data_IF_910867901023
#
_entry.id   IF_910867901023
#
_cell.length_a   1.000
_cell.length_b   1.000
_cell.length_c   1.000
_cell.angle_alpha   90.00
_cell.angle_beta   90.00
_cell.angle_gamma   90.00
#
_symmetry.space_group_name_H-M   'P 1'
#
loop_
_entity.id
_entity.type
_entity.pdbx_description
1 polymer ?
#
# COMPACT_ATOMS: atom_id res chain seq x y z
N UNK A 1 7.92 24.38 -7.46
CA UNK A 1 8.32 22.70 -7.12
C UNK A 1 8.93 22.71 -5.73
N UNK A 2 9.45 23.54 -5.01
CA UNK A 2 9.98 23.62 -3.96
C UNK A 2 9.00 23.26 -2.56
N UNK A 3 8.01 23.99 -2.90
CA UNK A 3 7.00 24.23 -2.24
C UNK A 3 6.08 23.27 -2.13
N UNK A 4 5.76 22.36 -3.38
CA UNK A 4 5.01 21.35 -3.58
C UNK A 4 5.63 19.59 -2.32
N UNK A 5 7.07 20.11 -2.96
CA UNK A 5 7.85 18.52 -2.22
C UNK A 5 7.63 19.04 -0.72
N UNK A 6 7.94 20.47 -0.20
CA UNK A 6 7.61 20.49 1.19
C UNK A 6 5.92 19.97 1.73
N UNK A 7 5.23 20.17 0.53
CA UNK A 7 3.44 20.13 0.85
C UNK A 7 3.47 18.23 1.12
N UNK A 8 3.92 17.97 0.32
CA UNK A 8 3.68 15.81 0.38
C UNK A 8 4.97 15.68 1.60
N UNK A 9 6.03 16.22 2.01
CA UNK A 9 6.77 15.61 2.85
C UNK A 9 5.76 16.13 4.41
N UNK A 10 5.24 17.59 4.42
CA UNK A 10 4.04 17.44 5.19
C UNK A 10 3.18 16.78 5.64
N UNK A 11 2.50 16.57 4.15
CA UNK A 11 1.23 15.38 4.36
C UNK A 11 1.35 14.09 4.37
N UNK A 12 2.96 13.64 4.24
CA UNK A 12 3.24 12.47 5.01
C UNK A 12 3.30 11.86 6.71
N UNK A 13 3.93 13.62 6.99
CA UNK A 13 3.85 13.59 8.35
C UNK A 13 2.55 13.63 9.28
N UNK A 14 1.79 14.23 8.39
CA UNK A 14 0.20 14.42 9.16
C UNK A 14 -0.37 13.19 9.16
N UNK A 15 -0.40 12.58 7.89
CA UNK A 15 -0.98 11.73 7.63
C UNK A 15 -0.24 9.87 8.60
N UNK A 16 0.52 9.91 9.08
CA UNK A 16 1.45 8.89 9.86
C UNK A 16 1.00 9.12 11.23
N UNK A 17 0.13 10.83 11.62
CA UNK A 17 0.19 10.75 12.73
C UNK A 17 -1.72 10.47 13.19
N UNK A 18 -2.29 10.24 11.69
CA UNK A 18 -3.57 10.30 11.75
C UNK A 18 -4.07 9.47 11.77
N UNK A 19 -3.36 8.13 11.37
CA UNK A 19 -3.32 6.72 10.77
C UNK A 19 -2.85 6.01 12.30
N UNK A 20 -1.90 6.23 13.07
CA UNK A 20 -1.43 5.69 14.36
C UNK A 20 -2.34 6.71 15.28
N UNK A 21 -3.35 7.36 15.30
CA UNK A 21 -4.16 8.08 16.43
C UNK A 21 -5.13 7.18 17.30
N UNK A 22 -5.79 6.02 16.45
CA UNK A 22 -6.39 4.63 16.64
C UNK A 22 -6.22 3.40 16.64
N UNK A 23 -6.67 2.27 16.49
CA UNK A 23 -6.40 1.14 15.84
C UNK A 23 -7.70 1.03 15.02
N UNK A 24 -8.53 1.55 14.82
CA UNK A 24 -9.71 1.45 14.19
C UNK A 24 -8.73 2.15 12.48
N UNK A 25 -8.13 3.73 12.90
CA UNK A 25 -7.54 4.13 11.93
C UNK A 25 -6.54 3.72 11.34
N UNK A 26 -5.68 3.29 11.99
CA UNK A 26 -4.25 1.70 11.51
C UNK A 26 -4.92 0.90 10.70
N UNK A 27 -5.66 0.09 11.38
CA UNK A 27 -6.39 -1.33 10.03
C UNK A 27 -6.98 -0.60 9.19
N UNK A 28 -7.33 0.93 9.07
CA UNK A 28 -8.92 1.29 7.49
C UNK A 28 -7.31 1.60 6.57
N UNK A 29 -6.16 1.80 6.95
CA UNK A 29 -4.46 2.41 6.99
C UNK A 29 -4.10 1.04 6.30
N UNK A 30 -4.29 -0.36 7.28
CA UNK A 30 -3.61 -1.35 6.58
C UNK A 30 -4.38 -1.44 5.67
N UNK A 31 -5.70 -2.05 5.67
CA UNK A 31 -6.62 -2.52 4.47
C UNK A 31 -6.02 -2.00 2.82
N UNK A 32 -5.36 -0.62 3.24
CA UNK A 32 -5.33 -0.13 1.54
C UNK A 32 -3.61 -0.52 1.44
N UNK A 33 -2.72 -0.18 2.49
CA UNK A 33 -1.33 -1.00 2.53
C UNK A 33 -1.11 -1.94 1.81
N UNK A 34 -1.99 -3.48 2.25
CA UNK A 34 -2.01 -4.47 1.94
C UNK A 34 -2.00 -4.47 0.64
N UNK A 35 -2.84 -3.64 -0.07
CA UNK A 35 -2.94 -3.41 -1.78
C UNK A 35 -2.14 -3.16 -2.56
N UNK A 36 -1.00 -2.55 -1.86
CA UNK A 36 0.04 -1.46 -2.13
C UNK A 36 1.05 -1.95 -1.73
N UNK A 37 1.41 -3.57 -1.26
CA UNK A 37 2.45 -3.83 -0.35
C UNK A 37 3.85 -3.50 -1.41
N UNK A 38 3.62 -2.99 -2.89
CA UNK A 38 5.01 -2.63 -3.48
C UNK A 38 5.73 -1.27 -3.35
N UNK A 39 4.68 -0.61 -3.02
CA UNK A 39 5.30 0.86 -2.14
C UNK A 39 5.51 1.16 -1.02
N UNK A 40 6.59 1.59 -0.47
CA UNK A 40 7.15 1.83 0.48
C UNK A 40 6.30 2.53 1.69
N UNK A 41 6.40 2.68 2.77
CA UNK A 41 5.34 3.14 3.93
C UNK A 41 5.06 5.03 3.44
N UNK A 42 5.84 5.80 3.25
CA UNK A 42 5.63 6.66 2.96
C UNK A 42 5.05 7.12 1.69
N UNK A 43 5.07 6.30 0.88
CA UNK A 43 4.61 6.00 -0.20
C UNK A 43 2.83 5.82 -0.17
N UNK A 44 3.10 4.62 0.64
CA UNK A 44 1.27 4.27 0.94
C UNK A 44 0.30 5.45 1.92
N UNK A 45 1.29 6.05 2.60
CA UNK A 45 0.60 7.00 3.64
C UNK A 45 0.10 8.25 2.36
N UNK A 46 0.70 8.65 1.20
CA UNK A 46 0.43 9.90 0.55
C UNK A 46 -0.46 9.39 -0.60
N UNK A 47 -0.49 7.61 -0.36
CA UNK A 47 -1.65 7.20 -1.66
C UNK A 47 -2.99 7.22 -0.66
N UNK A 48 -2.68 6.63 0.47
CA UNK A 48 -4.01 6.63 1.36
C UNK A 48 -4.41 8.07 1.59
N UNK A 49 -3.79 9.17 1.52
CA UNK A 49 -4.67 10.28 2.06
C UNK A 49 -5.49 10.87 0.74
N UNK A 50 -4.48 10.25 -0.29
CA UNK A 50 -5.43 10.92 -1.67
C UNK A 50 -6.69 10.12 -2.04
N UNK A 51 -6.56 8.68 -1.77
CA UNK A 51 -7.30 7.61 -2.27
C UNK A 51 -7.30 6.48 -1.46
N UNK A 52 -7.48 6.36 -0.37
CA UNK A 52 -7.68 5.50 0.66
C UNK A 52 -8.50 4.26 0.22
N UNK A 53 -9.07 4.02 -1.05
CA UNK A 53 -10.10 2.93 -1.74
C UNK A 53 -8.78 1.96 -2.94
N UNK A 54 -7.82 3.08 -2.94
CA UNK A 54 -6.98 2.73 -4.13
C UNK A 54 -6.92 1.10 -4.35
N UNK A 55 -7.06 0.59 -5.24
CA UNK A 55 -6.66 -1.09 -5.45
C UNK A 55 -5.44 -1.44 -6.26
N UNK A 56 -5.66 -0.69 -7.66
CA UNK A 56 -4.12 -0.98 -7.88
C UNK A 56 -3.38 0.01 -8.67
N UNK A 57 -2.26 0.59 -8.61
CA UNK A 57 -1.81 2.33 -8.29
C UNK A 57 -0.52 1.86 -9.54
N UNK A 58 -0.07 3.01 -10.24
CA UNK A 58 0.88 2.88 -11.43
C UNK A 58 1.03 3.75 -11.94
N UNK A 59 2.75 3.84 -12.53
CA UNK A 59 3.10 5.56 -13.27
C UNK A 59 2.41 5.05 -14.61
N UNK A 60 1.88 5.98 -15.19
CA UNK A 60 1.29 6.49 -16.61
C UNK A 60 1.93 5.33 -17.33
N UNK A 61 3.25 5.36 -17.40
CA UNK A 61 3.98 4.82 -18.32
C UNK A 61 3.68 3.07 -18.12
N UNK A 62 3.69 2.83 -17.00
CA UNK A 62 3.09 0.90 -16.85
C UNK A 62 1.70 1.13 -17.24
N UNK A 63 0.92 1.71 -17.21
CA UNK A 63 -0.50 2.17 -17.74
C UNK A 63 -0.26 1.63 -18.98
N UNK A 64 -0.01 2.64 -19.76
CA UNK A 64 -0.19 2.58 -21.39
C UNK A 64 0.62 1.61 -21.77
N UNK A 65 2.02 1.35 -21.44
CA UNK A 65 3.18 0.78 -22.27
C UNK A 65 2.70 -0.96 -21.76
N UNK A 66 2.33 -1.54 -20.62
CA UNK A 66 2.58 -2.47 -20.31
C UNK A 66 1.10 -3.36 -20.08
N UNK A 67 0.06 -2.07 -19.92
CA UNK A 67 -1.06 -2.59 -19.37
C UNK A 67 -2.60 -2.75 -20.20
N UNK A 68 -1.37 -1.57 -21.30
CA UNK A 68 -2.25 -0.85 -22.74
C UNK A 68 -3.86 -0.20 -21.58
N UNK A 69 -3.90 0.64 -20.80
CA UNK A 69 -4.72 1.17 -20.77
C UNK A 69 -4.21 2.91 -20.57
N UNK A 70 -5.24 3.81 -20.83
CA UNK A 70 -5.07 5.31 -20.98
C UNK A 70 -5.49 5.68 -19.67
N UNK A 71 -4.87 6.90 -19.48
CA UNK A 71 -5.52 7.75 -18.48
C UNK A 71 -6.67 8.36 -18.56
N UNK A 72 -7.75 8.30 -18.36
CA UNK A 72 -9.02 9.44 -18.08
C UNK A 72 -8.52 10.88 -18.00
N UNK A 73 -9.14 11.64 -19.21
CA UNK A 73 -8.77 13.06 -19.66
C UNK A 73 -9.44 13.47 -18.14
N UNK A 74 -8.17 14.51 -17.51
CA UNK A 74 -9.28 15.29 -16.28
C UNK A 74 -8.43 14.16 -14.90
N UNK A 75 -8.06 13.78 -15.27
CA UNK A 75 -7.96 12.30 -13.75
C UNK A 75 -6.35 12.93 -12.94
N UNK A 76 -6.29 13.44 -11.79
CA UNK A 76 -5.37 13.63 -11.31
C UNK A 76 -4.50 12.97 -10.88
N UNK A 77 -3.24 12.75 -11.10
CA UNK A 77 -1.95 11.69 -10.67
C UNK A 77 -1.67 12.01 -9.29
N UNK A 78 -0.89 11.00 -8.09
CA UNK A 78 -1.12 11.02 -6.98
C UNK A 78 0.39 11.38 -7.16
N UNK A 79 0.69 12.30 -5.99
CA UNK A 79 1.81 12.65 -6.53
C UNK A 79 3.22 12.02 -5.16
N UNK A 80 3.98 10.92 -5.54
CA UNK A 80 4.79 10.91 -4.66
C UNK A 80 6.23 11.21 -4.55
N UNK A 81 7.34 11.02 -3.67
CA UNK A 81 8.68 11.31 -3.63
C UNK A 81 9.28 10.52 -3.97
N UNK A 82 9.80 10.55 -4.96
CA UNK A 82 10.91 10.27 -5.21
C UNK A 82 12.23 10.16 -4.74
N UNK A 83 13.20 9.45 -4.13
CA UNK A 83 14.33 9.15 -3.65
C UNK A 83 15.61 8.32 -4.66
N UNK A 84 15.04 8.00 -4.99
CA UNK A 84 15.57 6.74 -6.16
C UNK A 84 16.47 7.50 -7.26
N UNK A 85 16.16 8.65 -7.96
CA UNK A 85 16.28 9.06 -8.72
C UNK A 85 17.76 9.86 -9.37
N UNK A 86 18.41 9.99 -7.88
CA UNK A 86 19.30 11.15 -7.51
C UNK A 86 19.85 11.87 -6.43
N UNK A 87 20.67 12.65 -6.36
CA UNK A 87 21.09 13.41 -5.11
C UNK A 87 19.71 14.16 -4.78
N UNK A 88 18.91 14.50 -5.67
CA UNK A 88 18.06 15.60 -5.62
C UNK A 88 16.29 14.91 -5.27
N UNK A 89 15.66 15.39 -4.01
CA UNK A 89 14.55 14.68 -4.29
C UNK A 89 13.39 15.07 -5.42
N UNK A 90 12.46 14.34 -6.41
CA UNK A 90 11.82 14.15 -6.90
C UNK A 90 10.23 14.21 -6.42
N UNK A 91 9.51 14.67 -7.68
CA UNK A 91 8.15 13.73 -7.52
C UNK A 91 7.69 13.49 -8.57
N UNK A 92 7.10 12.24 -8.54
CA UNK A 92 6.86 11.10 -9.64
C UNK A 92 4.64 11.19 -9.35
N UNK A 93 4.34 10.65 -10.56
CA UNK A 93 2.94 10.72 -10.16
C UNK A 93 2.32 9.51 -10.70
N UNK A 94 1.53 8.97 -10.02
CA UNK A 94 1.05 7.99 -9.72
C UNK A 94 -0.40 7.74 -10.36
N UNK A 95 -1.43 7.10 -10.84
CA UNK A 95 -2.34 7.05 -11.29
C UNK A 95 -3.19 5.11 -10.54
N UNK A 96 -4.47 5.39 -10.22
CA UNK A 96 -4.93 4.43 -9.75
C UNK A 96 -5.79 3.80 -10.84
N UNK A 97 -6.05 2.64 -11.04
CA UNK A 97 -6.74 1.64 -12.22
C UNK A 97 -8.39 2.22 -12.26
N UNK A 98 -8.63 3.12 -11.34
CA UNK A 98 -10.33 3.87 -11.50
C UNK A 98 -9.95 4.97 -12.22
N UNK A 99 -8.66 5.46 -12.87
CA UNK A 99 -8.25 6.64 -13.70
C UNK A 99 -8.06 6.11 -15.06
N UNK A 100 -8.09 5.03 -15.87
CA UNK A 100 -7.89 4.04 -16.81
C UNK A 100 -9.16 3.81 -17.59
N UNK A 101 -8.80 3.92 -18.35
CA UNK A 101 -9.56 3.00 -19.33
C UNK A 101 -8.73 1.81 -20.30
N UNK A 102 -9.36 0.94 -20.58
CA UNK A 102 -8.66 -0.13 -21.65
C UNK A 102 -8.34 0.10 -23.37
N UNK A 103 -7.62 0.19 -23.82
CA UNK A 103 -7.68 -0.05 -25.33
C UNK A 103 -8.04 -0.94 -25.79
N UNK A 104 -9.15 -1.04 -26.60
CA UNK A 104 -10.10 -2.08 -27.18
C UNK A 104 -9.18 -3.11 -27.82
N UNK A 105 -9.41 -4.51 -27.12
CA UNK A 105 -8.93 -5.83 -27.59
C UNK A 105 -7.56 -5.47 -27.22
N UNK A 106 -6.91 -4.76 -26.37
CA UNK A 106 -5.45 -4.90 -25.74
C UNK A 106 -5.29 -4.58 -24.19
N UNK A 107 -6.50 -3.80 -23.72
CA UNK A 107 -6.56 -3.17 -22.17
C UNK A 107 -6.26 -4.59 -21.39
N UNK A 108 -5.58 -4.66 -20.38
CA UNK A 108 -5.16 -5.82 -19.57
C UNK A 108 -5.51 -5.28 -17.81
N UNK A 109 -5.90 -5.99 -17.62
CA UNK A 109 -6.59 -5.80 -15.87
C UNK A 109 -4.83 -6.21 -15.02
N UNK A 110 -4.92 -5.67 -14.31
CA UNK A 110 -3.63 -6.02 -13.15
C UNK A 110 -4.05 -6.90 -12.26
N UNK A 111 -2.60 -8.01 -12.08
CA UNK A 111 -3.68 -9.08 -10.93
C UNK A 111 -3.20 -8.59 -9.65
N UNK A 112 -4.52 -8.83 -9.10
CA UNK A 112 -4.44 -8.09 -7.40
C UNK A 112 -4.00 -9.54 -6.76
N UNK A 113 -2.61 -8.67 -5.68
CA UNK A 113 -2.50 -9.90 -4.50
C UNK A 113 -3.79 -10.44 -3.70
N UNK A 114 -3.77 -11.34 -3.88
CA UNK A 114 -5.08 -12.35 -2.56
C UNK A 114 -4.18 -13.20 -1.98
N UNK A 115 -4.48 -13.24 -0.77
CA UNK A 115 -4.03 -14.17 -0.05
C UNK A 115 -4.97 -15.42 -0.19
N UNK A 116 -3.74 -16.27 -0.50
CA UNK A 116 -4.30 -18.27 -0.63
C UNK A 116 -4.66 -18.83 0.38
N UNK A 117 -5.53 -19.53 0.55
CA UNK A 117 -5.35 -20.65 1.70
C UNK A 117 -4.21 -21.03 2.59
N UNK A 118 -3.48 -21.49 1.37
CA UNK A 118 -1.97 -22.11 1.70
C UNK A 118 -1.20 -21.60 1.99
N UNK A 119 -1.21 -19.91 1.59
CA UNK A 119 -0.64 -19.11 1.74
C UNK A 119 -0.66 -18.50 3.25
N UNK A 120 -1.86 -18.54 3.77
CA UNK A 120 -2.67 -18.49 4.89
C UNK A 120 -1.97 -19.37 5.93
N UNK A 121 -2.02 -20.54 5.82
CA UNK A 121 -1.50 -21.59 6.89
C UNK A 121 0.02 -21.52 6.64
N UNK A 122 0.86 -21.26 6.07
CA UNK A 122 2.16 -21.35 6.03
C UNK A 122 2.30 -19.26 7.09
N UNK A 123 1.95 -19.16 6.80
CA UNK A 123 1.83 -17.64 7.54
C UNK A 123 1.93 -17.63 9.25
N UNK A 124 0.98 -18.22 9.27
CA UNK A 124 0.11 -18.81 10.59
C UNK A 124 1.57 -19.48 11.25
N UNK A 125 1.74 -20.85 10.36
CA UNK A 125 2.88 -21.70 10.71
C UNK A 125 4.37 -21.07 11.11
N UNK A 126 4.80 -20.21 10.30
CA UNK A 126 5.97 -19.31 10.11
C UNK A 126 5.91 -18.73 11.46
N UNK A 127 4.53 -17.99 12.06
CA UNK A 127 4.65 -16.89 13.04
C UNK A 127 4.89 -17.86 14.45
N UNK A 128 3.75 -18.97 14.51
CA UNK A 128 4.10 -19.97 15.24
C UNK A 128 5.77 -20.35 15.77
N UNK A 129 6.16 -20.29 15.22
CA UNK A 129 7.73 -20.80 14.70
C UNK A 129 8.65 -20.04 15.55
N UNK A 130 8.10 -19.00 14.88
CA UNK A 130 9.51 -17.59 15.35
C UNK A 130 8.80 -17.01 16.68
N UNK A 131 7.74 -17.09 17.30
CA UNK A 131 7.34 -16.59 18.50
C UNK A 131 6.91 -17.40 19.33
N UNK A 132 7.53 -18.90 19.29
CA UNK A 132 6.99 -20.10 19.91
C UNK A 132 5.72 -20.37 20.42
N UNK A 133 4.79 -19.99 19.90
CA UNK A 133 3.12 -19.45 20.06
C UNK A 133 2.78 -20.67 19.88
N UNK A 134 1.60 -21.27 20.93
CA UNK A 134 0.84 -22.56 21.02
C UNK A 134 -0.05 -22.37 19.54
N UNK A 135 -0.33 -23.83 19.44
CA UNK A 135 -1.26 -23.50 18.06
C UNK A 135 -2.95 -22.85 18.25
N UNK A 136 -3.35 -22.13 17.86
CA UNK A 136 -4.48 -21.41 18.03
C UNK A 136 -5.64 -21.56 17.34
N UNK A 137 -6.69 -22.23 18.01
CA UNK A 137 -7.97 -22.14 16.85
C UNK A 137 -8.11 -20.67 16.29
N UNK A 138 -8.18 -20.64 15.60
CA UNK A 138 -8.63 -19.02 14.76
C UNK A 138 -7.45 -18.28 13.93
N UNK A 139 -6.80 -19.46 13.12
CA UNK A 139 -6.47 -19.22 11.82
C UNK A 139 -5.33 -18.34 11.78
N UNK A 140 -4.46 -17.65 10.58
CA UNK A 140 -3.52 -16.20 10.98
C UNK A 140 -3.86 -15.29 11.76
N UNK A 141 -5.69 -14.43 11.50
CA UNK A 141 -5.64 -13.46 12.26
C UNK A 141 -5.30 -13.57 13.82
N UNK A 142 -5.72 -14.36 14.55
CA UNK A 142 -5.13 -14.90 16.18
C UNK A 142 -3.84 -15.15 16.42
N UNK A 143 -3.46 -15.99 15.34
CA UNK A 143 -1.60 -16.44 15.25
C UNK A 143 -1.18 -14.81 15.64
N UNK A 144 -1.59 -13.53 14.59
CA UNK A 144 -0.87 -12.26 14.50
C UNK A 144 -1.41 -11.76 15.70
N UNK A 145 -2.22 -11.44 16.43
CA UNK A 145 -3.18 -11.29 17.20
C UNK A 145 -1.89 -11.79 18.54
N UNK A 146 -2.02 -13.08 18.77
CA UNK A 146 -0.72 -13.70 20.50
C UNK A 146 0.49 -13.55 20.09
N UNK A 147 1.38 -13.07 18.45
CA UNK A 147 2.29 -12.38 17.81
C UNK A 147 2.74 -11.02 18.14
N UNK A 148 1.80 -10.41 18.32
CA UNK A 148 1.92 -9.33 18.46
C UNK A 148 2.28 -8.54 20.28
N UNK A 149 1.07 -9.66 21.15
CA UNK A 149 0.97 -9.59 22.15
C UNK A 149 2.57 -9.96 22.95
N UNK A 150 3.19 -10.92 22.80
CA UNK A 150 4.44 -11.76 22.77
C UNK A 150 5.45 -10.55 22.38
N UNK A 151 5.22 -9.89 21.37
CA UNK A 151 6.49 -8.99 20.94
C UNK A 151 6.50 -7.54 21.79
N UNK A 152 4.88 -7.43 22.89
CA UNK A 152 5.12 -5.88 23.72
C UNK A 152 5.57 -6.25 24.74
N UNK A 153 5.03 -7.75 24.91
CA UNK A 153 5.65 -8.17 26.72
C UNK A 153 7.34 -8.24 26.68
N UNK A 154 8.06 -7.99 25.73
CA UNK A 154 9.53 -8.20 25.62
C UNK A 154 10.04 -7.14 25.60
N UNK A 155 9.35 -6.08 26.19
CA UNK A 155 10.07 -4.51 25.82
C UNK A 155 9.64 -3.71 27.48
#
# INVERSE_FOLDING_TARGET
MANKLYEMQKLTADVSRDVAASPEEWMKFLDTAARLYRYTFPEQLLIYAKRPEATAVASMEIWNKRMYRWINRGSRGIALIDNTSGPRMKLRYVFDIQDTHKVKNLGRDPKLWEMIPAGEQLSAEYLQNQFSLEEVDGGLAETLRQAARESVQEW
#
